data_IF_235786345718
#
_entry.id   IF_235786345718
#
_cell.length_a   1.000
_cell.length_b   1.000
_cell.length_c   1.000
_cell.angle_alpha   90.00
_cell.angle_beta   90.00
_cell.angle_gamma   90.00
#
_symmetry.space_group_name_H-M   'P 1'
#
loop_
_entity.id
_entity.type
_entity.pdbx_description
1 polymer ?
#
# COMPACT_ATOMS: atom_id res chain seq x y z
N UNK A 1 3.76 -13.50 17.23
CA UNK A 1 4.66 -12.54 17.41
C UNK A 1 5.46 -11.61 16.00
N UNK A 2 4.61 -11.06 15.30
CA UNK A 2 5.80 -11.05 13.96
C UNK A 2 6.95 -10.80 14.07
N UNK A 3 7.92 -11.02 13.42
CA UNK A 3 9.16 -10.13 13.23
C UNK A 3 9.56 -9.25 13.36
N UNK A 4 10.34 -8.66 14.01
CA UNK A 4 10.24 -6.95 13.89
C UNK A 4 10.81 -6.38 12.40
N UNK A 5 11.70 -7.43 11.59
CA UNK A 5 12.21 -6.79 10.35
C UNK A 5 11.26 -7.46 9.59
N UNK A 6 10.10 -7.55 9.59
CA UNK A 6 8.74 -7.87 8.79
C UNK A 6 7.76 -6.44 8.76
N UNK A 7 7.89 -6.06 10.11
CA UNK A 7 6.88 -4.93 10.40
C UNK A 7 7.94 -3.56 9.54
N UNK A 8 9.01 -3.55 9.64
CA UNK A 8 10.00 -2.44 9.04
C UNK A 8 9.75 -2.34 7.39
N UNK A 9 9.95 -3.56 7.00
CA UNK A 9 9.80 -3.47 5.61
C UNK A 9 8.35 -3.36 4.65
N UNK A 10 7.38 -4.19 5.44
CA UNK A 10 6.13 -3.77 4.79
C UNK A 10 5.57 -2.20 5.45
N UNK A 11 6.08 -1.21 6.51
CA UNK A 11 6.13 0.44 6.48
C UNK A 11 6.35 1.06 5.45
N UNK A 12 8.10 0.20 4.76
CA UNK A 12 8.46 1.15 4.07
C UNK A 12 7.72 0.75 2.61
N UNK A 13 7.54 -0.25 2.64
CA UNK A 13 6.56 -0.33 1.21
C UNK A 13 5.11 0.11 1.22
N UNK A 14 4.86 0.25 1.96
CA UNK A 14 3.27 0.86 2.24
C UNK A 14 3.52 2.51 2.11
N UNK A 15 4.96 3.30 3.16
CA UNK A 15 5.68 4.88 2.04
C UNK A 15 5.57 4.77 0.62
N UNK A 16 6.88 3.96 0.24
CA UNK A 16 7.01 4.16 -1.37
C UNK A 16 5.39 3.92 -1.99
N UNK A 17 4.72 3.15 -2.13
CA UNK A 17 3.32 2.94 -2.47
C UNK A 17 2.46 4.56 -2.43
N UNK A 18 2.49 4.24 -1.00
CA UNK A 18 1.73 6.10 -1.30
C UNK A 18 2.16 7.17 -1.90
N UNK A 19 3.31 7.34 -1.56
CA UNK A 19 4.60 8.45 -2.19
C UNK A 19 4.43 8.67 -3.67
N UNK A 20 4.78 7.23 -4.30
CA UNK A 20 4.42 7.01 -6.07
C UNK A 20 2.90 7.16 -6.52
N UNK A 21 1.92 7.10 -5.83
CA UNK A 21 0.40 6.80 -5.61
C UNK A 21 -0.07 8.36 -6.05
N UNK A 22 1.09 9.57 -5.09
CA UNK A 22 0.72 11.12 -5.59
C UNK A 22 1.01 11.49 -6.66
N UNK A 23 2.22 10.85 -7.12
CA UNK A 23 2.73 11.49 -8.49
C UNK A 23 1.64 10.94 -9.63
N UNK A 24 1.18 11.94 -10.27
CA UNK A 24 -0.02 11.65 -11.42
C UNK A 24 0.76 11.05 -12.59
N UNK A 25 2.44 11.23 -12.83
CA UNK A 25 3.03 9.98 -13.93
C UNK A 25 3.17 9.30 -13.79
N UNK A 26 3.26 8.60 -11.96
CA UNK A 26 3.81 7.09 -11.99
C UNK A 26 2.38 6.23 -12.45
N UNK A 27 3.12 5.21 -13.08
CA UNK A 27 2.22 3.97 -14.10
C UNK A 27 1.15 3.03 -12.92
N UNK A 28 0.65 2.91 -12.95
CA UNK A 28 -0.35 1.86 -11.93
C UNK A 28 0.86 0.78 -11.81
N UNK A 29 1.46 0.43 -10.39
CA UNK A 29 2.16 -0.95 -10.61
C UNK A 29 1.80 -2.10 -11.03
N UNK A 30 2.57 -2.22 -11.48
CA UNK A 30 2.52 -4.03 -11.91
C UNK A 30 2.21 -5.09 -10.61
N UNK A 31 2.10 -6.18 -11.19
CA UNK A 31 1.44 -7.56 -9.89
C UNK A 31 3.30 -7.88 -8.89
N UNK A 32 4.63 -7.61 -9.81
CA UNK A 32 5.29 -7.93 -9.65
C UNK A 32 5.63 -6.85 -8.03
N UNK A 33 5.03 -5.63 -7.96
CA UNK A 33 4.85 -5.02 -6.85
C UNK A 33 4.33 -5.86 -5.45
N UNK A 34 4.71 -5.64 -3.87
CA UNK A 34 4.37 -5.62 -3.05
C UNK A 34 2.63 -5.65 -2.70
N UNK A 35 2.08 -6.54 -2.24
CA UNK A 35 0.52 -5.88 -1.95
C UNK A 35 0.12 -4.87 -0.75
N UNK A 36 1.14 -4.61 -0.18
CA UNK A 36 1.37 -3.36 0.71
C UNK A 36 1.84 -1.68 -0.31
N UNK A 37 2.38 -1.79 -1.10
CA UNK A 37 3.08 -0.95 -1.86
C UNK A 37 1.92 -0.76 -2.96
N UNK A 38 1.01 -2.35 -3.04
CA UNK A 38 0.35 -1.53 -3.99
C UNK A 38 -1.60 -0.97 -3.90
N UNK A 39 -1.45 -1.32 -2.46
CA UNK A 39 -2.53 -0.21 -1.23
C UNK A 39 -2.65 0.50 -1.46
N UNK A 40 -0.96 1.04 -0.38
CA UNK A 40 -0.52 2.31 -0.49
C UNK A 40 -0.68 3.07 -1.89
N UNK A 41 -0.46 2.56 -3.25
CA UNK A 41 -0.17 3.48 -4.35
C UNK A 41 -1.65 4.34 -4.39
N UNK A 42 -2.78 3.04 -4.41
CA UNK A 42 -4.16 3.39 -5.00
C UNK A 42 -5.08 3.96 -3.80
N UNK A 43 -4.28 4.39 -2.59
CA UNK A 43 -4.25 5.25 -1.65
C UNK A 43 -4.12 6.55 -1.85
N UNK A 44 -2.79 6.59 -2.25
CA UNK A 44 -2.23 8.04 -2.67
C UNK A 44 -2.56 8.44 -3.92
N UNK A 45 -3.09 7.44 -4.41
CA UNK A 45 -3.97 8.11 -6.22
C UNK A 45 -5.33 8.47 -5.94
N UNK A 46 -5.47 7.83 -5.14
CA UNK A 46 -7.51 7.95 -4.82
C UNK A 46 -7.70 9.64 -3.99
N UNK A 47 -6.60 9.67 -3.16
CA UNK A 47 -6.16 11.19 -2.53
C UNK A 47 -6.44 12.22 -3.52
N UNK A 48 -5.12 12.19 -4.61
CA UNK A 48 -5.27 13.37 -5.30
C UNK A 48 -6.20 13.06 -6.67
N UNK A 49 -7.00 12.28 -6.79
CA UNK A 49 -8.07 12.12 -7.45
C UNK A 49 -9.14 12.99 -6.87
N UNK A 50 -9.08 13.38 -5.52
CA UNK A 50 -10.64 13.68 -4.92
C UNK A 50 -11.56 13.10 -4.49
N UNK A 51 -11.02 11.53 -4.38
CA UNK A 51 -12.02 10.42 -4.11
C UNK A 51 -11.17 9.25 -2.71
N UNK A 52 -11.42 9.70 -1.61
CA UNK A 52 -10.61 9.48 -0.45
C UNK A 52 -11.32 7.59 0.04
N UNK A 53 -10.09 7.13 0.24
CA UNK A 53 -10.60 5.35 0.56
C UNK A 53 -10.97 6.11 1.62
N UNK A 54 -12.31 5.58 2.60
CA UNK A 54 -12.65 5.20 3.74
C UNK A 54 -11.37 5.04 4.73
N UNK A 55 -11.61 5.49 5.73
CA UNK A 55 -10.88 5.36 6.62
C UNK A 55 -10.84 3.53 7.19
N UNK A 56 -12.44 3.14 7.68
CA UNK A 56 -12.41 2.04 7.88
C UNK A 56 -11.91 1.13 6.57
N UNK A 57 -12.40 0.88 5.04
CA UNK A 57 -11.97 0.21 4.00
C UNK A 57 -10.61 -0.03 4.10
N UNK A 58 -9.92 1.38 3.59
CA UNK A 58 -8.48 1.71 3.91
C UNK A 58 -7.89 0.61 4.64
N UNK A 59 -7.81 0.43 6.11
CA UNK A 59 -7.59 -0.74 6.95
C UNK A 59 -7.67 -1.91 6.49
N UNK A 60 -9.13 -2.32 6.48
CA UNK A 60 -9.48 -3.79 6.64
C UNK A 60 -8.60 -3.88 4.89
N UNK A 61 -8.39 -3.40 4.14
CA UNK A 61 -7.13 -3.54 2.28
C UNK A 61 -5.68 -3.92 3.11
N UNK A 62 -5.56 -2.40 4.09
CA UNK A 62 -4.24 -2.75 4.38
C UNK A 62 -3.94 -4.30 5.40
N UNK A 63 -4.80 -4.73 6.20
CA UNK A 63 -4.40 -5.85 7.04
C UNK A 63 -4.61 -6.83 6.09
N UNK A 64 -5.23 -6.86 4.88
CA UNK A 64 -5.02 -7.84 3.85
C UNK A 64 -3.79 -7.49 3.05
N UNK A 65 -3.11 -6.54 2.56
CA UNK A 65 -2.08 -6.68 1.63
C UNK A 65 -1.22 -7.31 2.64
N UNK A 66 -0.60 -6.69 3.87
CA UNK A 66 0.14 -7.00 5.13
C UNK A 66 0.26 -9.04 5.44
N UNK A 67 -1.03 -9.23 5.14
CA UNK A 67 -1.12 -10.91 5.36
C UNK A 67 -0.90 -11.57 3.99
N UNK A 68 -0.77 -10.97 3.02
CA UNK A 68 -0.43 -11.53 1.60
C UNK A 68 1.17 -11.56 1.32
N UNK A 69 1.40 -9.90 1.67
CA UNK A 69 3.29 -10.08 1.85
C UNK A 69 3.55 -11.31 2.37
N UNK A 70 3.21 -11.24 3.79
CA UNK A 70 4.03 -12.69 4.69
C UNK A 70 3.68 -13.84 3.98
N UNK A 71 2.92 -13.93 3.35
CA UNK A 71 2.74 -15.73 2.52
C UNK A 71 3.41 -15.85 1.10
N UNK A 72 3.97 -14.42 0.95
CA UNK A 72 4.93 -15.01 -0.48
C UNK A 72 6.20 -15.67 0.11
#
# INVERSE_FOLDING_TARGET
MPDLDVIAVTDAEFAAGYRDGRDPNNPEPSGNRSHSYRHSFMVGRAEIEGKPIPAETSRRSADEAEMKDATL
#
